data_IF_730673037046
#
_entry.id   IF_730673037046
#
_cell.length_a   1.000
_cell.length_b   1.000
_cell.length_c   1.000
_cell.angle_alpha   90.00
_cell.angle_beta   90.00
_cell.angle_gamma   90.00
#
_symmetry.space_group_name_H-M   'P 1'
#
loop_
_entity.id
_entity.type
_entity.pdbx_description
1 polymer ?
#
# COMPACT_ATOMS: atom_id res chain seq x y z
N UNK A 1 22.19 9.43 5.08
CA UNK A 1 22.65 9.31 3.66
C UNK A 1 21.36 8.44 3.24
N UNK A 2 20.72 7.19 3.39
CA UNK A 2 19.64 6.79 3.28
C UNK A 2 18.25 7.57 3.11
N UNK A 3 18.44 8.31 4.57
CA UNK A 3 17.01 9.27 4.71
C UNK A 3 16.61 9.98 3.15
N UNK A 4 18.07 10.67 2.90
CA UNK A 4 18.56 11.63 2.08
C UNK A 4 17.86 11.34 0.84
N UNK A 5 18.48 9.73 0.04
CA UNK A 5 18.06 9.04 -1.03
C UNK A 5 16.70 8.61 -0.88
N UNK A 6 16.02 8.53 0.26
CA UNK A 6 14.32 8.11 0.15
C UNK A 6 13.90 9.49 -0.48
N UNK A 7 14.13 10.39 0.52
CA UNK A 7 13.33 12.16 0.47
C UNK A 7 13.57 12.55 -1.20
N UNK A 8 14.54 12.24 -2.20
CA UNK A 8 14.72 12.54 -3.53
C UNK A 8 13.53 11.30 -4.21
N UNK A 9 13.86 10.27 -3.62
CA UNK A 9 13.11 9.90 -4.49
C UNK A 9 11.78 9.64 -3.98
N UNK A 10 10.61 9.91 -3.34
CA UNK A 10 9.37 10.67 -2.92
C UNK A 10 9.61 11.72 -3.84
N UNK A 11 10.14 12.75 -3.88
CA UNK A 11 9.75 14.11 -4.59
C UNK A 11 9.41 13.19 -5.92
N UNK A 12 10.50 12.17 -6.59
CA UNK A 12 10.16 11.93 -8.26
C UNK A 12 8.83 11.74 -8.20
N UNK A 13 8.49 10.22 -6.79
CA UNK A 13 7.26 10.09 -7.31
C UNK A 13 5.98 10.88 -7.06
N UNK A 14 6.05 12.00 -6.58
CA UNK A 14 5.42 12.80 -6.44
C UNK A 14 4.89 13.73 -8.24
N UNK A 15 5.98 14.02 -8.60
CA UNK A 15 6.52 14.91 -9.68
C UNK A 15 5.71 13.70 -10.85
N UNK A 16 5.97 12.73 -10.72
CA UNK A 16 5.56 11.59 -11.58
C UNK A 16 4.15 11.47 -11.77
N UNK A 17 3.83 11.55 -10.36
CA UNK A 17 2.18 11.50 -10.04
C UNK A 17 1.50 12.99 -10.57
N UNK A 18 2.00 14.17 -11.10
CA UNK A 18 1.47 15.23 -11.55
C UNK A 18 1.72 16.09 -10.41
N UNK A 19 2.14 15.81 -8.99
CA UNK A 19 1.85 16.65 -8.02
C UNK A 19 3.14 17.66 -7.61
N UNK A 20 2.72 18.59 -7.16
CA UNK A 20 3.94 19.43 -6.50
C UNK A 20 4.64 18.59 -5.38
N UNK A 21 5.28 18.42 -4.97
CA UNK A 21 6.76 18.49 -4.28
C UNK A 21 6.72 19.46 -2.96
N UNK A 22 5.09 19.22 -2.39
CA UNK A 22 5.01 20.12 -1.16
C UNK A 22 5.51 19.26 0.14
N UNK A 23 6.35 19.91 1.16
CA UNK A 23 6.32 19.31 2.07
C UNK A 23 5.45 18.86 3.23
N UNK A 24 3.65 18.83 2.94
CA UNK A 24 2.70 18.34 3.50
C UNK A 24 2.88 17.26 2.42
N UNK A 25 2.80 16.83 1.24
CA UNK A 25 2.68 15.90 0.27
C UNK A 25 3.96 14.35 0.72
N UNK A 26 5.14 15.44 0.84
CA UNK A 26 6.33 14.83 1.58
C UNK A 26 5.86 13.73 2.45
N UNK A 27 5.34 14.37 3.35
CA UNK A 27 5.23 13.80 4.71
C UNK A 27 3.90 12.42 4.43
N UNK A 28 3.40 12.96 3.95
CA UNK A 28 2.29 11.49 3.62
C UNK A 28 2.78 10.67 2.95
N UNK A 29 4.02 10.79 1.47
CA UNK A 29 4.33 9.54 0.89
C UNK A 29 5.18 8.82 1.84
N UNK A 30 5.80 9.72 2.78
CA UNK A 30 6.84 8.95 3.85
C UNK A 30 6.25 7.88 4.84
N UNK A 31 4.75 8.44 4.90
CA UNK A 31 3.95 7.46 5.94
C UNK A 31 3.45 6.71 5.72
N UNK A 32 3.25 6.81 4.69
CA UNK A 32 2.37 5.48 3.38
C UNK A 32 3.87 4.34 3.47
N UNK A 33 4.63 5.16 2.83
CA UNK A 33 5.88 4.04 2.92
C UNK A 33 6.56 3.72 4.44
N UNK A 34 6.03 4.11 5.32
CA UNK A 34 6.82 3.86 6.53
C UNK A 34 6.03 2.56 7.12
N UNK A 35 4.69 2.98 7.13
CA UNK A 35 3.30 2.06 7.73
C UNK A 35 3.36 1.17 7.06
N UNK A 36 2.68 -0.27 7.83
CA UNK A 36 2.55 -1.62 7.37
C UNK A 36 1.03 -1.29 6.86
N UNK A 37 0.42 -1.40 5.51
CA UNK A 37 -0.80 -0.97 4.86
C UNK A 37 -1.64 0.04 5.83
N UNK A 38 -1.22 1.03 5.64
CA UNK A 38 -2.21 2.14 6.65
C UNK A 38 -3.10 2.30 5.75
N UNK A 39 -4.19 3.11 6.51
CA UNK A 39 -5.70 3.87 6.00
C UNK A 39 -4.83 5.20 5.32
N UNK A 40 -6.37 5.99 5.08
CA UNK A 40 -5.90 7.50 4.82
C UNK A 40 -6.08 8.24 6.37
N UNK A 41 -6.82 7.61 6.85
CA UNK A 41 -7.44 8.51 8.58
C UNK A 41 -6.16 8.03 9.43
N UNK A 42 -5.40 6.92 9.30
CA UNK A 42 -4.14 7.07 10.09
C UNK A 42 -2.82 7.90 9.51
N UNK A 43 -3.02 7.85 8.18
CA UNK A 43 -1.72 8.54 7.66
C UNK A 43 -1.90 10.21 8.06
N UNK A 44 -3.61 10.72 7.77
CA UNK A 44 -3.51 11.73 8.10
C UNK A 44 -3.28 12.57 9.45
N UNK A 45 -4.07 11.87 10.58
CA UNK A 45 -3.50 11.90 12.11
C UNK A 45 -2.31 12.03 12.20
N UNK A 46 -1.74 11.17 11.74
CA UNK A 46 0.12 11.50 12.12
C UNK A 46 0.75 12.77 11.20
N UNK A 47 0.43 13.15 10.09
CA UNK A 47 0.86 13.54 9.35
C UNK A 47 0.55 15.16 9.85
N UNK A 48 -0.86 15.22 10.28
CA UNK A 48 -1.34 16.84 11.11
C UNK A 48 -1.05 17.06 12.40
N UNK A 49 0.24 16.20 12.75
CA UNK A 49 0.97 16.12 14.30
C UNK A 49 2.36 17.17 13.81
N UNK A 50 2.49 17.16 12.92
CA UNK A 50 3.33 18.15 12.00
C UNK A 50 3.24 19.26 11.21
N UNK A 51 2.04 18.96 10.45
CA UNK A 51 0.95 19.78 9.59
C UNK A 51 0.07 20.23 10.04
N UNK A 52 -0.07 21.02 11.10
CA UNK A 52 -1.60 20.93 11.94
C UNK A 52 -2.66 21.64 10.88
N UNK A 53 -2.55 22.46 9.53
CA UNK A 53 -3.37 23.02 8.59
C UNK A 53 -3.46 21.76 7.60
N UNK A 54 -2.93 20.55 7.59
CA UNK A 54 -3.20 19.92 6.40
C UNK A 54 -4.76 19.14 6.48
N UNK A 55 -5.44 19.57 5.13
CA UNK A 55 -6.49 19.14 5.06
C UNK A 55 -6.57 16.98 4.64
N UNK A 56 -7.62 16.90 5.05
CA UNK A 56 -8.14 15.00 4.97
C UNK A 56 -7.60 15.15 3.34
N UNK A 57 -8.47 16.08 2.49
CA UNK A 57 -8.65 15.71 0.77
C UNK A 57 -7.19 16.37 0.26
N UNK A 58 -6.00 16.70 0.79
CA UNK A 58 -4.65 16.72 0.19
C UNK A 58 -4.38 15.15 0.75
N UNK A 59 -4.14 14.56 1.90
CA UNK A 59 -4.02 13.21 1.97
C UNK A 59 -4.55 12.04 0.78
N UNK A 60 -5.82 12.18 0.67
CA UNK A 60 -6.60 11.36 -0.11
C UNK A 60 -5.88 11.49 -1.43
N UNK A 61 -6.14 13.29 -2.04
CA UNK A 61 -5.47 13.47 -3.24
C UNK A 61 -4.28 12.94 -3.43
N UNK A 62 -3.36 12.89 -2.77
CA UNK A 62 -1.68 12.26 -2.71
C UNK A 62 -2.04 11.38 -2.89
N UNK A 63 -2.95 10.47 -2.07
CA UNK A 63 -2.64 8.66 -1.92
C UNK A 63 -3.50 8.32 -3.13
N UNK A 64 -4.76 9.30 -3.93
CA UNK A 64 -5.20 8.76 -5.02
C UNK A 64 -4.07 9.05 -6.38
N UNK A 65 -3.42 10.07 -6.40
CA UNK A 65 -2.48 10.17 -7.74
C UNK A 65 -1.20 9.00 -7.78
N UNK A 66 -0.58 8.53 -6.25
CA UNK A 66 0.23 7.79 -6.22
C UNK A 66 -0.48 6.21 -6.74
N UNK A 67 -1.62 5.78 -5.97
CA UNK A 67 -2.40 4.71 -7.01
C UNK A 67 -2.82 4.38 -8.15
N UNK A 68 -3.07 5.97 -8.93
CA UNK A 68 -3.59 5.85 -10.17
C UNK A 68 -2.14 5.54 -11.03
N UNK A 69 -1.18 6.02 -10.44
CA UNK A 69 0.49 6.04 -11.24
C UNK A 69 1.19 4.36 -11.09
N UNK A 70 0.21 3.57 -10.26
CA UNK A 70 0.94 2.45 -9.95
C UNK A 70 1.57 1.99 -8.59
N UNK A 71 2.09 3.01 -8.24
CA UNK A 71 3.47 3.28 -6.95
C UNK A 71 2.62 2.92 -5.35
N UNK A 72 1.16 2.44 -5.40
CA UNK A 72 0.59 2.24 -4.32
C UNK A 72 -0.85 1.28 -4.87
N UNK A 73 -1.21 0.07 -3.95
CA UNK A 73 -2.18 -0.33 -4.52
C UNK A 73 -3.23 0.27 -3.03
N UNK A 74 -4.53 0.16 -3.74
CA UNK A 74 -5.73 0.23 -3.00
C UNK A 74 -6.24 -1.26 -2.59
N UNK A 75 -6.35 -1.36 -1.40
CA UNK A 75 -6.73 -2.67 -0.96
C UNK A 75 -8.23 -2.84 -0.11
N UNK A 76 -9.06 -2.47 -0.60
CA UNK A 76 -10.41 -1.97 0.52
C UNK A 76 -10.79 -3.63 1.34
N UNK A 77 -10.50 -3.79 2.71
CA UNK A 77 -11.10 -4.86 3.49
C UNK A 77 -12.53 -4.27 4.31
N UNK A 78 -13.64 -4.52 4.11
CA UNK A 78 -14.91 -3.97 4.55
C UNK A 78 -15.19 -2.66 4.41
N UNK A 79 -15.23 -2.30 5.66
CA UNK A 79 -15.86 -0.24 5.48
C UNK A 79 -14.20 0.44 5.40
N UNK A 80 -13.24 -0.21 5.51
CA UNK A 80 -11.90 0.30 5.13
C UNK A 80 -10.99 0.28 4.25
N UNK A 81 -10.26 1.56 3.49
CA UNK A 81 -9.39 0.51 2.39
C UNK A 81 -7.95 1.29 3.18
N UNK A 82 -7.56 0.38 2.81
CA UNK A 82 -5.90 0.63 3.52
C UNK A 82 -5.17 0.51 1.55
N UNK A 83 -3.75 0.97 2.09
CA UNK A 83 -2.62 1.22 1.18
C UNK A 83 -1.35 0.91 1.40
N UNK A 84 -1.34 0.40 0.26
CA UNK A 84 0.01 -0.95 0.39
C UNK A 84 1.17 -0.74 -0.52
N UNK A 85 2.62 -0.24 -0.76
CA UNK A 85 3.12 0.12 -1.28
C UNK A 85 4.07 -1.30 -1.62
N UNK A 86 3.84 -2.35 -1.15
CA UNK A 86 4.06 -3.46 -2.68
C UNK A 86 3.19 -3.93 -3.37
N UNK A 87 3.62 -3.69 -4.37
CA UNK A 87 2.61 -3.67 -5.75
C UNK A 87 3.18 -5.12 -6.60
N UNK A 88 4.53 -5.49 -6.32
CA UNK A 88 4.46 -6.95 -6.78
C UNK A 88 3.87 -8.16 -6.15
N UNK A 89 3.53 -9.15 -6.98
CA UNK A 89 2.62 -10.48 -6.78
C UNK A 89 2.97 -10.56 -5.18
N UNK A 90 2.33 -10.70 -4.31
CA UNK A 90 2.16 -11.02 -2.70
C UNK A 90 1.06 -11.72 -2.55
N UNK A 91 1.22 -12.41 -1.44
CA UNK A 91 -0.31 -12.95 -0.43
C UNK A 91 -0.73 -11.47 0.49
N UNK A 92 -1.83 -11.12 0.54
CA UNK A 92 -1.77 -10.98 2.05
C UNK A 92 -2.26 -11.58 3.59
N UNK A 93 -2.13 -11.64 4.56
CA UNK A 93 -2.29 -12.22 5.39
C UNK A 93 -2.89 -11.75 6.47
N UNK A 94 -4.35 -11.78 6.64
CA UNK A 94 -5.39 -10.81 7.35
C UNK A 94 -5.93 -11.93 8.62
N UNK A 95 -5.28 -11.15 10.10
CA UNK A 95 -6.27 -11.49 11.21
C UNK A 95 -7.25 -11.25 11.28
N UNK A 96 -8.26 -12.13 11.44
CA UNK A 96 -9.79 -11.92 11.72
C UNK A 96 -9.73 -11.75 13.19
N UNK A 97 -9.29 -11.45 14.04
CA UNK A 97 -8.91 -11.20 15.50
C UNK A 97 -8.45 -9.93 15.78
N UNK A 98 -7.63 -9.89 15.25
CA UNK A 98 -6.78 -8.20 15.89
C UNK A 98 -6.70 -7.26 14.68
N UNK A 99 -7.11 -7.56 13.50
CA UNK A 99 -7.03 -6.69 12.20
C UNK A 99 -5.63 -6.65 11.17
N UNK A 100 -4.47 -7.51 11.75
CA UNK A 100 -3.57 -6.99 11.31
C UNK A 100 -3.24 -7.70 9.94
N UNK A 101 -2.89 -6.99 8.98
CA UNK A 101 -1.98 -7.22 7.96
C UNK A 101 -0.83 -7.28 7.58
N UNK A 102 -0.70 -8.72 7.24
CA UNK A 102 1.04 -8.70 6.67
C UNK A 102 1.13 -9.09 5.06
N UNK A 103 2.49 -8.52 4.64
CA UNK A 103 2.61 -9.50 3.96
C UNK A 103 3.39 -10.66 3.92
N UNK A 104 3.49 -11.74 2.75
CA UNK A 104 3.97 -12.57 2.53
C UNK A 104 4.75 -13.29 1.23
N UNK A 105 5.49 -12.91 1.13
CA UNK A 105 6.27 -13.88 -0.30
C UNK A 105 6.43 -15.37 0.13
N UNK A 106 5.88 -16.04 1.04
CA UNK A 106 6.31 -17.62 0.56
C UNK A 106 5.42 -18.12 -0.10
N UNK A 107 4.67 -17.59 -0.86
CA UNK A 107 4.08 -18.29 -2.06
C UNK A 107 4.27 -17.41 -3.46
N UNK A 108 4.94 -16.66 -3.43
CA UNK A 108 4.82 -15.42 -4.30
C UNK A 108 5.29 -16.52 -5.90
N UNK A 109 6.21 -17.61 -6.16
CA UNK A 109 6.17 -18.44 -6.82
C UNK A 109 5.25 -19.33 -7.51
N UNK A 110 4.17 -19.60 -6.61
CA UNK A 110 3.18 -19.90 -6.86
C UNK A 110 1.96 -19.06 -7.51
N UNK A 111 2.06 -18.10 -6.92
CA UNK A 111 0.79 -17.18 -7.61
C UNK A 111 1.28 -16.79 -9.11
N UNK A 112 3.03 -16.27 -9.14
CA UNK A 112 3.09 -16.24 -10.76
C UNK A 112 2.84 -17.85 -11.53
N UNK A 113 3.35 -18.92 -11.43
CA UNK A 113 2.70 -19.82 -11.73
C UNK A 113 1.37 -19.77 -12.40
N UNK A 114 0.51 -19.69 -11.17
CA UNK A 114 -0.91 -19.59 -11.53
C UNK A 114 -1.54 -18.61 -11.99
N UNK A 115 -0.99 -17.57 -12.17
CA UNK A 115 -1.00 -16.30 -13.35
C UNK A 115 -0.17 -16.70 -14.78
N UNK A 116 0.67 -17.31 -15.07
CA UNK A 116 1.38 -17.82 -16.16
C UNK A 116 0.44 -19.63 -16.76
N UNK A 117 -0.32 -20.04 -16.03
CA UNK A 117 -0.81 -21.15 -16.29
C UNK A 117 -2.25 -20.79 -17.20
N UNK A 118 -2.83 -19.73 -15.98
CA UNK A 118 -4.15 -19.27 -16.64
C UNK A 118 -3.83 -18.65 -17.86
N UNK A 119 -2.95 -17.93 -18.29
CA UNK A 119 -2.41 -17.26 -19.56
C UNK A 119 -2.03 -17.90 -21.10
N UNK A 120 -1.59 -19.08 -20.01
CA UNK A 120 -1.36 -20.44 -21.34
C UNK A 120 -2.52 -21.28 -21.99
N UNK A 121 -3.57 -21.50 -20.25
CA UNK A 121 -4.70 -22.59 -21.28
C UNK A 121 -5.66 -21.59 -21.41
N UNK A 122 -5.96 -20.43 -21.33
CA UNK A 122 -7.00 -19.51 -21.63
C UNK A 122 -6.49 -18.64 -22.27
N UNK A 123 -7.62 -17.83 -23.44
CA UNK A 123 -7.12 -16.75 -24.15
C UNK A 123 -7.58 -15.25 -23.04
N UNK A 124 -7.30 -15.91 -21.84
CA UNK A 124 -7.31 -14.24 -20.95
C UNK A 124 -6.23 -13.76 -20.39
N UNK A 125 -6.34 -13.09 -20.24
CA UNK A 125 -4.89 -11.60 -20.21
C UNK A 125 -5.30 -11.23 -18.93
N UNK A 126 -4.04 -11.89 -17.64
CA UNK A 126 -4.39 -11.45 -16.49
C UNK A 126 -3.50 -9.85 -16.60
N UNK A 127 -4.03 -8.86 -15.62
CA UNK A 127 -3.28 -7.92 -15.48
C UNK A 127 -3.01 -7.76 -14.03
N UNK A 128 -3.71 -7.80 -13.18
CA UNK A 128 -3.68 -7.76 -11.97
C UNK A 128 -4.17 -9.35 -10.98
N UNK A 129 -3.49 -8.95 -10.03
CA UNK A 129 -4.02 -10.46 -8.94
C UNK A 129 -3.79 -10.01 -7.78
N UNK A 130 -5.16 -10.16 -6.56
CA UNK A 130 -4.78 -9.61 -5.71
C UNK A 130 -5.12 -11.33 -4.60
N UNK A 131 -4.46 -11.34 -3.53
CA UNK A 131 -4.44 -12.67 -2.92
C UNK A 131 -4.68 -12.70 -1.06
N UNK A 132 -5.84 -12.70 -0.82
CA UNK A 132 -5.82 -12.32 0.76
C UNK A 132 -6.31 -13.35 1.22
N UNK A 133 -5.60 -13.89 2.23
CA UNK A 133 -5.52 -15.10 3.00
C UNK A 133 -5.79 -14.91 4.83
N UNK A 134 -6.92 -15.23 4.93
CA UNK A 134 -7.88 -14.83 6.49
C UNK A 134 -7.37 -16.07 7.19
N UNK A 135 -7.02 -15.75 8.78
CA UNK A 135 -6.64 -16.34 9.87
C UNK A 135 -6.31 -15.97 10.82
N UNK A 136 -5.87 -16.26 11.75
CA UNK A 136 -5.16 -15.77 12.70
C UNK A 136 -3.58 -15.98 12.73
N UNK A 137 -3.13 -14.51 13.40
CA UNK A 137 -1.32 -13.79 13.42
C UNK A 137 -1.46 -15.05 14.29
N UNK A 138 0.50 -14.59 14.26
CA UNK A 138 1.67 -15.33 15.50
C UNK A 138 0.84 -15.32 16.78
N UNK A 139 0.31 -14.03 17.36
CA UNK A 139 0.04 -13.39 18.39
C UNK A 139 -1.18 -13.88 19.01
N UNK A 140 -1.97 -14.08 17.93
CA UNK A 140 -3.49 -14.30 18.27
C UNK A 140 -3.89 -15.78 18.10
N UNK A 141 -2.73 -16.75 17.80
CA UNK A 141 -3.04 -18.12 17.67
C UNK A 141 -2.23 -18.90 18.80
N UNK A 142 -1.61 -17.66 19.21
CA UNK A 142 -0.89 -18.17 20.61
C UNK A 142 -1.75 -17.79 22.29
N UNK A 143 -2.90 -17.26 22.00
CA UNK A 143 -3.92 -17.02 22.96
C UNK A 143 -4.66 -18.14 23.30
#
# INVERSE_FOLDING_TARGET
MAEQVAETNYMSLLREAGLRSTPQRLAVVREVFRRNHPTASEVFETVRQQFPTIGLATVYNTLRSLTERGYVRELPFGDATRFDVNVTTHANLVCNQCGRIEDSSAANDLLEAMRSRIQQDTSFRPESQRVDIYGLCSTCSAS
#
